data_IF_201710971790
#
_entry.id   IF_201710971790
#
_cell.length_a   1.000
_cell.length_b   1.000
_cell.length_c   1.000
_cell.angle_alpha   90.00
_cell.angle_beta   90.00
_cell.angle_gamma   90.00
#
_symmetry.space_group_name_H-M   'P 1'
#
loop_
_entity.id
_entity.type
_entity.pdbx_description
1 polymer ?
#
# COMPACT_ATOMS: atom_id res chain seq x y z
N UNK A 1 3.93 10.93 8.56
CA UNK A 1 4.50 10.15 7.80
C UNK A 1 5.27 10.49 7.24
N UNK A 2 6.69 9.79 7.59
CA UNK A 2 7.67 10.36 7.05
C UNK A 2 8.27 11.26 5.55
N UNK A 3 7.53 10.52 4.35
CA UNK A 3 7.84 11.28 3.33
C UNK A 3 7.16 12.92 3.28
N UNK A 4 5.80 12.78 4.17
CA UNK A 4 5.16 14.15 4.59
C UNK A 4 6.18 15.34 4.99
N UNK A 5 6.42 14.82 6.06
CA UNK A 5 7.75 15.55 7.08
C UNK A 5 9.13 16.28 6.54
N UNK A 6 9.27 15.24 5.44
CA UNK A 6 10.63 15.75 4.53
C UNK A 6 10.21 16.14 3.00
N UNK A 7 8.77 16.69 2.92
CA UNK A 7 8.56 17.33 2.06
C UNK A 7 8.00 16.30 0.50
N UNK A 8 8.36 15.45 0.87
CA UNK A 8 7.57 14.64 -0.41
C UNK A 8 6.18 14.01 -0.62
N UNK A 9 5.22 15.45 -0.80
CA UNK A 9 4.27 15.30 -0.50
C UNK A 9 3.28 14.03 -1.73
N UNK A 10 4.45 14.00 -2.66
CA UNK A 10 3.21 13.20 -4.12
C UNK A 10 3.82 11.87 -3.99
N UNK A 11 4.94 11.62 -3.51
CA UNK A 11 5.52 10.31 -3.00
C UNK A 11 4.55 9.59 -2.14
N UNK A 12 4.27 10.40 -0.97
CA UNK A 12 3.35 10.36 -0.13
C UNK A 12 1.59 9.99 -0.50
N UNK A 13 1.67 10.17 -1.06
CA UNK A 13 -0.10 10.43 -2.14
C UNK A 13 -0.32 9.13 -2.61
N UNK A 14 0.79 8.41 -3.49
CA UNK A 14 1.45 7.59 -4.56
C UNK A 14 1.32 6.37 -3.81
N UNK A 15 2.03 5.98 -2.50
CA UNK A 15 2.18 5.47 -1.37
C UNK A 15 1.09 5.05 -0.92
N UNK A 16 0.24 6.10 -0.59
CA UNK A 16 -1.16 5.92 0.69
C UNK A 16 -2.51 5.28 -0.20
N UNK A 17 -2.60 5.53 -1.95
CA UNK A 17 -2.94 5.63 -3.07
C UNK A 17 -3.24 3.56 -2.75
N UNK A 18 -1.80 3.51 -3.29
CA UNK A 18 -1.21 2.56 -3.54
C UNK A 18 -1.96 1.40 -2.44
N UNK A 19 -1.65 1.47 -1.04
CA UNK A 19 -1.91 0.59 0.44
C UNK A 19 -4.02 0.85 -0.01
N UNK A 20 -3.98 1.58 -0.29
CA UNK A 20 -5.75 1.84 -0.14
C UNK A 20 -6.70 0.67 -1.19
N UNK A 21 -5.93 0.94 -2.06
CA UNK A 21 -6.14 0.36 -3.49
C UNK A 21 -6.20 -1.34 -3.32
N UNK A 22 -4.93 -1.57 -2.78
CA UNK A 22 -4.48 -3.38 -2.41
C UNK A 22 -5.66 -3.43 -1.34
N UNK A 23 -5.71 -2.91 -0.17
CA UNK A 23 -6.53 -3.26 0.65
C UNK A 23 -8.60 -3.17 0.08
N UNK A 24 -9.10 -2.35 -0.82
CA UNK A 24 -9.93 -2.46 -1.25
C UNK A 24 -9.95 -3.39 -2.19
N UNK A 25 -9.00 -4.23 -3.11
CA UNK A 25 -9.37 -5.37 -3.74
C UNK A 25 -9.55 -6.29 -3.15
N UNK A 26 -9.46 -6.38 -1.95
CA UNK A 26 -9.41 -7.80 -0.80
C UNK A 26 -8.22 -7.96 -0.17
N UNK A 27 -6.87 -8.08 -1.02
CA UNK A 27 -5.73 -8.26 -0.40
C UNK A 27 -5.33 -8.26 1.00
N UNK A 28 -5.52 -8.70 1.59
CA UNK A 28 -5.80 -8.06 3.34
C UNK A 28 -5.03 -9.98 4.11
N UNK A 29 -4.08 -9.23 4.85
CA UNK A 29 -3.44 -10.05 5.94
C UNK A 29 -4.46 -10.99 6.93
N UNK A 30 -4.52 -12.19 7.57
CA UNK A 30 -4.75 -12.31 8.48
C UNK A 30 -5.62 -11.66 9.90
N UNK A 31 -4.43 -10.90 9.96
CA UNK A 31 -4.67 -9.44 11.12
C UNK A 31 -5.78 -9.04 10.77
N UNK A 32 -6.13 -8.66 9.12
CA UNK A 32 -7.44 -8.16 8.74
C UNK A 32 -8.71 -8.66 7.81
N UNK A 33 -8.24 -9.85 8.58
CA UNK A 33 -9.82 -11.03 7.98
C UNK A 33 -8.93 -11.53 6.60
N UNK A 34 -7.94 -11.54 6.23
CA UNK A 34 -7.78 -11.90 4.89
C UNK A 34 -6.72 -13.21 4.98
N UNK A 35 -6.59 -13.90 3.59
CA UNK A 35 -5.38 -14.64 3.87
C UNK A 35 -3.95 -14.54 3.06
N UNK A 36 -3.67 -13.15 2.46
CA UNK A 36 -2.74 -12.80 2.20
C UNK A 36 -1.40 -12.98 2.70
N UNK A 37 0.10 -12.95 2.41
CA UNK A 37 0.50 -13.02 2.72
C UNK A 37 1.13 -11.49 2.92
N UNK A 38 2.17 -11.60 4.10
CA UNK A 38 3.08 -10.22 3.87
C UNK A 38 3.55 -9.76 2.63
N UNK A 39 4.32 -10.94 2.09
CA UNK A 39 5.09 -10.66 0.95
C UNK A 39 4.05 -10.06 -0.36
N UNK A 40 2.85 -11.21 -0.45
CA UNK A 40 1.55 -10.84 -1.53
C UNK A 40 0.93 -9.13 -1.03
N UNK A 41 0.93 -8.69 -0.26
CA UNK A 41 0.64 -7.16 0.16
C UNK A 41 1.49 -6.51 -0.58
N UNK A 42 2.63 -6.54 0.20
CA UNK A 42 3.96 -5.98 -0.64
C UNK A 42 4.07 -5.64 -1.64
N UNK A 43 4.38 -7.41 -2.34
CA UNK A 43 3.77 -7.26 -3.90
C UNK A 43 2.85 -6.18 -4.75
N UNK A 44 1.93 -6.42 -4.24
CA UNK A 44 0.60 -5.65 -4.76
C UNK A 44 0.34 -4.40 -4.67
N UNK A 45 0.91 -3.45 -3.57
CA UNK A 45 1.38 -1.69 -3.19
C UNK A 45 2.30 -1.68 -3.97
N UNK A 46 3.81 -2.20 -4.36
CA UNK A 46 4.42 -1.99 -5.18
C UNK A 46 3.87 -1.97 -6.61
N UNK A 47 3.55 -2.90 -7.10
CA UNK A 47 2.50 -2.75 -8.25
C UNK A 47 1.45 -1.75 -8.63
N UNK A 48 1.16 -1.11 -7.60
CA UNK A 48 -0.25 -0.19 -7.50
C UNK A 48 0.63 1.18 -7.30
N UNK A 49 2.37 1.29 -7.19
CA UNK A 49 3.02 2.47 -7.74
C UNK A 49 3.30 3.14 -8.83
N UNK A 50 3.56 1.93 -10.33
CA UNK A 50 3.86 2.25 -11.55
C UNK A 50 2.71 2.90 -12.01
N UNK A 51 2.94 4.32 -12.73
CA UNK A 51 4.02 4.82 -13.18
C UNK A 51 4.46 6.09 -12.35
#
# INVERSE_FOLDING_TARGET
>A
MLLVHIGHHTAAARVRLAVMDTLRAGILTPDLGGTATTQAVTRRVIAGLGG
#
